data_IF_512666593574
#
_entry.id   IF_512666593574
#
_cell.length_a   1.000
_cell.length_b   1.000
_cell.length_c   1.000
_cell.angle_alpha   90.00
_cell.angle_beta   90.00
_cell.angle_gamma   90.00
#
_symmetry.space_group_name_H-M   'P 1'
#
loop_
_entity.id
_entity.type
_entity.pdbx_description
1 polymer ?
#
# COMPACT_ATOMS: atom_id res chain seq x y z
N UNK A 1 -13.82 12.20 -36.95
CA UNK A 1 -14.61 12.31 -35.78
C UNK A 1 -14.48 11.31 -34.99
N UNK A 2 -13.97 10.40 -34.39
CA UNK A 2 -13.97 8.95 -33.94
C UNK A 2 -13.30 9.10 -31.99
N UNK A 3 -13.79 9.82 -31.24
CA UNK A 3 -13.19 9.66 -30.19
C UNK A 3 -13.93 8.77 -28.74
N UNK A 4 -13.63 8.23 -28.16
CA UNK A 4 -14.08 7.71 -27.26
C UNK A 4 -13.91 8.42 -26.63
N UNK A 5 -15.77 8.35 -26.09
CA UNK A 5 -16.40 9.38 -25.10
C UNK A 5 -15.48 9.45 -24.10
N UNK A 6 -14.72 10.58 -23.52
CA UNK A 6 -13.88 10.31 -22.09
C UNK A 6 -14.54 10.41 -20.97
N UNK A 7 -14.65 9.60 -19.93
CA UNK A 7 -16.02 9.65 -18.62
C UNK A 7 -14.50 9.44 -17.18
N UNK A 8 -14.95 10.33 -16.74
CA UNK A 8 -14.14 10.86 -15.89
C UNK A 8 -13.59 11.86 -14.87
N UNK A 9 -13.58 11.92 -13.79
CA UNK A 9 -13.29 13.34 -13.25
C UNK A 9 -12.39 14.48 -13.92
N UNK A 10 -11.16 14.05 -14.41
CA UNK A 10 -10.64 15.02 -14.67
C UNK A 10 -10.97 15.31 -16.49
N UNK A 11 -11.74 14.43 -17.12
CA UNK A 11 -12.14 14.71 -18.49
C UNK A 11 -13.52 16.22 -18.08
N UNK A 12 -14.13 16.03 -17.04
CA UNK A 12 -14.97 17.06 -16.79
C UNK A 12 -14.88 18.14 -16.50
N UNK A 13 -13.57 18.21 -15.46
CA UNK A 13 -12.76 19.78 -15.47
C UNK A 13 -12.31 20.16 -16.41
N UNK A 14 -11.82 19.33 -17.64
CA UNK A 14 -11.28 20.07 -18.52
C UNK A 14 -11.96 20.75 -19.65
N UNK A 15 -13.56 20.00 -19.27
CA UNK A 15 -14.99 20.64 -20.33
C UNK A 15 -15.35 21.84 -19.46
N UNK A 16 -15.37 22.23 -18.58
CA UNK A 16 -15.23 23.52 -17.59
C UNK A 16 -14.33 24.48 -17.62
N UNK A 17 -12.89 23.93 -18.26
CA UNK A 17 -12.23 25.59 -18.14
C UNK A 17 -11.74 25.80 -20.01
N UNK A 18 -13.31 25.14 -21.30
CA UNK A 18 -13.26 25.74 -22.22
C UNK A 18 -12.12 25.20 -23.54
N UNK A 19 -11.27 24.33 -22.89
CA UNK A 19 -10.36 23.89 -24.10
C UNK A 19 -10.30 22.90 -24.80
N UNK A 20 -10.16 22.33 -25.62
CA UNK A 20 -10.38 21.43 -26.29
C UNK A 20 -9.37 20.20 -26.33
N UNK A 21 -9.66 19.86 -25.30
CA UNK A 21 -8.29 18.88 -24.76
C UNK A 21 -8.37 17.25 -25.73
N UNK A 22 -7.67 16.93 -25.56
CA UNK A 22 -6.80 15.58 -26.36
C UNK A 22 -6.82 14.75 -25.57
N UNK A 23 -7.14 13.94 -25.44
CA UNK A 23 -6.76 12.74 -24.23
C UNK A 23 -5.53 11.61 -25.05
N UNK A 24 -4.81 11.51 -24.39
CA UNK A 24 -3.59 10.70 -24.86
C UNK A 24 -3.21 9.60 -23.62
N UNK A 25 -3.15 8.61 -23.63
CA UNK A 25 -2.41 7.75 -22.89
C UNK A 25 -0.36 7.87 -23.55
N UNK A 26 -0.17 8.34 -22.38
CA UNK A 26 1.43 8.10 -22.26
C UNK A 26 1.95 6.96 -20.86
N UNK A 27 2.35 5.98 -22.08
CA UNK A 27 2.89 5.13 -21.44
C UNK A 27 4.34 5.88 -20.35
N UNK A 28 4.33 4.90 -19.26
CA UNK A 28 5.99 5.41 -18.48
C UNK A 28 6.90 4.54 -19.19
N UNK A 29 7.32 4.85 -19.46
CA UNK A 29 9.30 4.39 -20.35
C UNK A 29 9.78 3.51 -19.58
N UNK A 30 10.75 2.78 -19.66
CA UNK A 30 11.78 2.22 -19.00
C UNK A 30 12.96 2.50 -18.21
N UNK A 31 13.28 3.73 -19.46
CA UNK A 31 14.39 4.83 -19.14
C UNK A 31 14.19 5.53 -18.41
N UNK A 32 13.99 5.40 -17.06
CA UNK A 32 14.05 6.54 -16.12
C UNK A 32 15.45 7.30 -16.43
N UNK A 33 15.74 8.47 -16.25
CA UNK A 33 16.87 9.56 -16.47
C UNK A 33 16.82 10.28 -15.21
N UNK A 34 17.23 11.45 -14.67
CA UNK A 34 17.15 12.32 -13.68
C UNK A 34 17.58 13.47 -14.79
N UNK A 35 17.71 13.58 -16.28
CA UNK A 35 17.68 14.64 -17.11
C UNK A 35 16.66 14.44 -18.30
N UNK A 36 15.80 13.19 -18.14
CA UNK A 36 15.32 12.83 -19.11
C UNK A 36 13.71 12.73 -18.79
N UNK A 37 12.42 13.58 -18.97
CA UNK A 37 11.29 13.04 -18.40
C UNK A 37 10.73 11.91 -19.17
N UNK A 38 10.26 11.30 -18.52
CA UNK A 38 9.65 9.65 -18.87
C UNK A 38 7.40 10.45 -19.26
N UNK A 39 7.25 9.25 -19.83
CA UNK A 39 5.57 9.51 -19.90
C UNK A 39 5.13 11.11 -20.70
N UNK A 40 4.17 10.88 -19.60
CA UNK A 40 3.49 12.88 -20.21
C UNK A 40 3.55 13.50 -19.63
N UNK A 41 5.05 13.76 -18.82
CA UNK A 41 6.42 14.59 -18.70
C UNK A 41 7.02 15.30 -19.65
N UNK A 42 7.53 14.21 -20.88
CA UNK A 42 8.12 14.20 -21.41
C UNK A 42 7.15 14.97 -22.33
N UNK A 43 6.59 14.65 -23.26
CA UNK A 43 5.57 15.67 -24.28
C UNK A 43 5.23 16.90 -23.74
N UNK A 44 5.60 17.15 -22.62
CA UNK A 44 5.32 18.46 -22.10
C UNK A 44 6.53 19.36 -22.13
N UNK A 45 7.97 18.10 -21.72
CA UNK A 45 9.42 18.94 -22.24
C UNK A 45 9.11 19.10 -23.77
N UNK A 46 9.10 18.59 -24.62
CA UNK A 46 9.01 18.44 -26.16
C UNK A 46 8.35 19.33 -26.87
N UNK A 47 7.54 20.00 -25.96
CA UNK A 47 6.75 21.07 -26.55
C UNK A 47 5.41 20.17 -27.23
N UNK A 48 5.11 18.60 -27.07
CA UNK A 48 4.25 18.31 -28.49
C UNK A 48 2.93 18.80 -27.21
N UNK A 49 2.65 18.82 -26.51
CA UNK A 49 1.59 18.74 -25.23
C UNK A 49 1.99 20.15 -24.81
N UNK A 50 0.99 21.44 -24.67
CA UNK A 50 1.49 22.97 -23.64
C UNK A 50 1.18 22.37 -22.48
N UNK A 51 0.31 21.63 -22.25
CA UNK A 51 -0.31 21.81 -20.42
C UNK A 51 -0.88 19.88 -20.63
N UNK A 52 -0.81 19.52 -19.04
CA UNK A 52 -1.34 18.12 -19.10
C UNK A 52 -2.17 18.13 -17.49
N UNK A 53 -2.97 17.14 -17.81
CA UNK A 53 -3.66 17.16 -16.36
C UNK A 53 -4.08 15.24 -16.29
N UNK A 54 -3.55 15.13 -14.98
CA UNK A 54 -3.12 13.62 -14.87
C UNK A 54 -3.10 14.00 -12.80
N UNK A 55 -3.05 12.48 -12.39
CA UNK A 55 -2.83 12.39 -10.82
C UNK A 55 -1.46 12.54 -10.80
N UNK A 56 -0.82 13.96 -10.91
CA UNK A 56 0.57 14.13 -10.81
C UNK A 56 0.72 14.85 -9.05
N UNK A 57 1.25 14.36 -8.24
CA UNK A 57 1.77 14.64 -7.12
C UNK A 57 3.19 16.33 -7.75
N UNK A 58 2.68 17.12 -6.86
CA UNK A 58 3.86 18.05 -7.53
C UNK A 58 4.70 18.14 -6.34
N UNK A 59 6.32 17.80 -6.93
CA UNK A 59 7.90 17.59 -6.58
C UNK A 59 8.15 18.92 -6.63
N UNK A 60 9.38 19.12 -5.74
CA UNK A 60 10.50 20.30 -5.96
C UNK A 60 11.48 19.92 -7.16
N UNK A 61 11.52 18.87 -7.78
CA UNK A 61 12.17 18.68 -8.79
C UNK A 61 11.03 19.09 -10.14
N UNK A 62 10.04 18.73 -10.17
CA UNK A 62 9.27 18.90 -11.45
C UNK A 62 8.82 20.42 -11.07
N UNK A 63 8.99 21.23 -10.29
CA UNK A 63 8.93 22.84 -9.77
C UNK A 63 9.88 23.04 -10.45
N UNK A 64 11.71 22.41 -10.41
CA UNK A 64 12.28 22.86 -11.44
C UNK A 64 11.98 23.15 -12.91
N UNK A 65 11.74 22.38 -13.63
CA UNK A 65 11.32 22.09 -14.80
C UNK A 65 10.34 22.06 -15.25
N UNK A 66 9.32 22.50 -14.96
CA UNK A 66 7.71 23.13 -15.18
C UNK A 66 7.05 23.99 -14.13
N UNK A 67 6.21 24.47 -15.23
CA UNK A 67 5.21 25.46 -13.94
C UNK A 67 3.99 24.91 -13.57
N UNK A 68 3.90 24.66 -12.66
CA UNK A 68 2.87 23.97 -11.89
C UNK A 68 1.77 25.10 -11.64
N UNK A 69 0.26 24.36 -11.81
CA UNK A 69 -0.63 25.43 -11.65
C UNK A 69 -1.14 25.24 -10.03
N UNK A 70 -2.22 26.18 -9.30
CA UNK A 70 -2.70 25.66 -8.04
C UNK A 70 -2.64 24.22 -8.10
N UNK A 71 -3.02 23.73 -6.97
CA UNK A 71 -3.15 22.49 -7.09
C UNK A 71 -4.96 21.93 -6.99
N UNK A 72 -5.33 21.24 -7.58
CA UNK A 72 -6.71 20.80 -8.35
C UNK A 72 -7.08 20.26 -6.94
N UNK A 73 -6.52 19.17 -6.28
CA UNK A 73 -7.02 18.36 -5.04
C UNK A 73 -5.79 18.25 -4.10
N UNK A 74 -5.99 17.80 -2.73
CA UNK A 74 -4.88 17.11 -1.78
C UNK A 74 -5.01 15.72 -1.81
N UNK A 75 -4.38 14.80 -1.66
CA UNK A 75 -4.40 13.76 -1.09
C UNK A 75 -2.96 13.17 -0.35
N UNK A 76 -2.90 12.18 0.46
CA UNK A 76 -2.21 11.71 1.29
C UNK A 76 -1.52 10.21 0.64
N UNK A 77 -0.63 9.78 1.58
CA UNK A 77 -0.44 8.17 1.24
C UNK A 77 -1.56 7.47 2.47
N UNK A 78 -2.32 6.94 1.31
CA UNK A 78 -3.05 5.71 2.25
C UNK A 78 -2.70 4.71 2.19
N UNK A 79 -2.55 3.71 2.86
CA UNK A 79 -2.06 2.36 3.38
C UNK A 79 -3.31 1.46 3.20
N UNK A 80 -3.52 0.95 2.10
CA UNK A 80 -5.02 -0.10 2.08
C UNK A 80 -4.89 -1.47 2.44
N UNK A 81 -5.54 -1.59 3.64
CA UNK A 81 -5.05 -3.36 3.68
C UNK A 81 -6.83 -3.95 3.74
N UNK A 82 -7.17 -4.83 2.41
CA UNK A 82 -7.74 -5.67 2.51
C UNK A 82 -8.51 -6.03 3.14
N UNK A 83 -10.10 -5.36 2.98
CA UNK A 83 -10.88 -5.76 4.36
C UNK A 83 -10.87 -7.56 5.08
N UNK A 84 -10.30 -7.75 6.12
CA UNK A 84 -10.32 -9.08 6.56
C UNK A 84 -11.62 -9.50 6.73
N UNK A 85 -12.85 -10.06 5.74
CA UNK A 85 -14.05 -10.46 5.83
C UNK A 85 -13.45 -11.71 6.34
N UNK A 86 -13.98 -12.03 7.66
CA UNK A 86 -13.98 -13.19 8.63
C UNK A 86 -13.00 -14.38 8.56
N UNK A 87 -11.93 -13.57 8.87
CA UNK A 87 -10.85 -14.67 9.12
C UNK A 87 -11.74 -14.64 10.95
N UNK A 88 -12.43 -16.08 10.66
CA UNK A 88 -12.33 -16.62 12.10
C UNK A 88 -11.41 -16.98 13.04
N UNK A 89 -10.86 -16.02 13.69
CA UNK A 89 -9.84 -16.82 14.96
C UNK A 89 -9.98 -17.91 14.88
N UNK A 90 -8.75 -19.02 14.89
CA UNK A 90 -9.21 -20.35 15.05
C UNK A 90 -8.89 -20.11 17.01
N UNK A 91 -10.05 -20.08 17.39
CA UNK A 91 -10.48 -20.04 18.73
C UNK A 91 -9.67 -20.70 19.65
N UNK A 92 -9.41 -22.53 18.73
CA UNK A 92 -8.63 -23.32 19.42
C UNK A 92 -7.22 -23.14 20.41
N UNK A 93 -6.39 -22.09 19.70
CA UNK A 93 -4.90 -21.21 20.51
C UNK A 93 -5.68 -20.55 20.94
N UNK A 94 -6.95 -19.92 21.72
CA UNK A 94 -6.75 -18.49 22.61
C UNK A 94 -7.41 -19.19 24.06
N UNK A 95 -7.75 -20.58 23.81
CA UNK A 95 -7.51 -21.19 24.96
C UNK A 95 -6.26 -21.33 25.78
N UNK A 96 -5.01 -21.53 24.91
CA UNK A 96 -3.83 -21.06 25.65
C UNK A 96 -3.35 -19.91 25.91
N UNK A 97 -3.87 -18.35 25.10
CA UNK A 97 -3.32 -17.42 25.37
C UNK A 97 -3.45 -16.91 27.00
N UNK A 98 -3.97 -17.66 27.56
CA UNK A 98 -4.36 -17.18 29.05
C UNK A 98 -3.02 -17.48 30.04
N UNK A 99 -2.55 -18.62 29.67
CA UNK A 99 -1.34 -18.32 30.22
C UNK A 99 -0.06 -18.27 28.77
N UNK A 100 1.14 -17.28 29.37
CA UNK A 100 2.20 -17.42 28.47
C UNK A 100 3.01 -18.74 28.27
N UNK A 101 3.72 -18.76 26.56
CA UNK A 101 3.99 -19.81 26.30
C UNK A 101 4.86 -20.36 27.41
N UNK A 102 5.87 -19.48 27.98
CA UNK A 102 6.73 -19.83 28.98
C UNK A 102 6.10 -20.88 30.22
N UNK A 103 5.05 -19.72 30.60
CA UNK A 103 4.28 -20.42 31.59
C UNK A 103 4.04 -22.00 31.46
N UNK A 104 3.21 -22.51 30.47
CA UNK A 104 2.89 -23.65 29.94
C UNK A 104 4.13 -24.58 30.10
N UNK A 105 5.35 -24.14 29.48
CA UNK A 105 6.35 -25.34 29.36
C UNK A 105 6.98 -25.73 30.86
N UNK A 106 6.58 -24.38 31.74
CA UNK A 106 7.41 -24.40 33.29
C UNK A 106 6.32 -25.76 34.09
N UNK A 107 4.81 -25.28 33.73
CA UNK A 107 4.20 -26.18 34.39
C UNK A 107 4.26 -27.58 33.77
N UNK A 108 3.96 -27.54 32.63
CA UNK A 108 4.27 -29.31 32.07
C UNK A 108 5.80 -29.73 32.52
N UNK A 109 6.92 -28.63 32.53
CA UNK A 109 8.27 -29.29 33.37
C UNK A 109 7.59 -29.87 34.96
N UNK A 110 7.36 -28.81 35.53
CA UNK A 110 6.82 -29.02 37.09
C UNK A 110 6.20 -30.44 37.29
N UNK A 111 5.36 -30.72 36.45
CA UNK A 111 4.62 -32.08 36.46
C UNK A 111 5.26 -33.27 36.54
N UNK A 112 6.17 -32.67 34.97
CA UNK A 112 7.26 -34.22 35.24
C UNK A 112 8.15 -34.42 36.23
N UNK A 113 8.86 -33.51 36.78
CA UNK A 113 9.36 -33.74 37.96
C UNK A 113 8.79 -34.10 38.82
N UNK A 114 7.70 -33.83 39.23
CA UNK A 114 6.88 -34.13 40.43
C UNK A 114 6.57 -35.65 40.33
N UNK A 115 5.94 -36.11 39.07
CA UNK A 115 5.81 -37.48 38.48
C UNK A 115 7.14 -38.35 38.98
N UNK A 116 8.11 -37.84 38.60
CA UNK A 116 9.48 -38.78 38.76
C UNK A 116 9.71 -38.78 40.05
N UNK A 117 9.56 -37.58 41.02
CA UNK A 117 10.05 -37.92 42.24
C UNK A 117 8.68 -38.77 43.38
N UNK A 118 7.48 -38.80 42.68
CA UNK A 118 7.01 -39.76 43.33
C UNK A 118 6.78 -41.18 42.92
N UNK A 119 7.28 -41.20 41.93
CA UNK A 119 7.82 -43.15 41.66
C UNK A 119 9.28 -43.52 42.37
N UNK A 120 10.39 -42.16 42.22
CA UNK A 120 11.33 -42.77 42.80
C UNK A 120 11.11 -43.20 44.34
N UNK A 121 10.83 -41.98 45.00
CA UNK A 121 9.64 -42.19 46.34
C UNK A 121 9.14 -43.59 46.27
N UNK A 122 8.25 -44.20 45.87
CA UNK A 122 7.25 -45.37 46.00
C UNK A 122 8.68 -46.74 45.77
N UNK A 123 9.37 -46.44 44.87
CA UNK A 123 10.46 -47.58 45.06
C UNK A 123 11.39 -46.99 46.32
N UNK A 124 11.91 -46.20 47.00
CA UNK A 124 12.62 -46.20 47.90
C UNK A 124 12.47 -46.72 49.29
N UNK A 125 10.52 -46.66 49.10
CA UNK A 125 9.59 -47.26 50.35
C UNK A 125 9.75 -48.73 50.30
N UNK A 126 10.49 -49.01 49.42
CA UNK A 126 9.98 -51.12 49.00
C UNK A 126 11.26 -51.13 49.49
#
# INVERSE_FOLDING_TARGET
>A
FGGKRQLGFLAEVWKSIGVDAVYEQYPYGEEQSDTVCDGMLKAVQEGEVLASAGANSPSSLRAQHFRLSTPAYYTYMDFYESARAHHQDTTQLVFFTVFSIPSLLILIGLQITATVVEFLTKILKK
#
